data_IF_655194534282
#
_entry.id   IF_655194534282
#
_cell.length_a   1.000
_cell.length_b   1.000
_cell.length_c   1.000
_cell.angle_alpha   90.00
_cell.angle_beta   90.00
_cell.angle_gamma   90.00
#
_symmetry.space_group_name_H-M   'P 1'
#
loop_
_entity.id
_entity.type
_entity.pdbx_description
1 polymer ?
#
# COMPACT_ATOMS: atom_id res chain seq x y z
N UNK A 1 -52.47 -60.81 3.88
CA UNK A 1 -52.89 -59.47 2.98
C UNK A 1 -53.00 -58.23 3.76
N UNK A 2 -53.38 -58.47 4.84
CA UNK A 2 -53.62 -56.99 5.66
C UNK A 2 -52.56 -56.75 6.17
N UNK A 3 -51.43 -57.57 6.79
CA UNK A 3 -49.89 -56.92 7.64
C UNK A 3 -49.06 -56.44 6.24
N UNK A 4 -49.82 -56.74 4.89
CA UNK A 4 -48.52 -56.52 4.05
C UNK A 4 -49.38 -55.00 3.44
N UNK A 5 -50.36 -54.86 3.82
CA UNK A 5 -51.37 -53.56 3.34
C UNK A 5 -50.33 -52.63 4.77
N UNK A 6 -50.80 -52.73 5.58
CA UNK A 6 -50.03 -51.88 6.71
C UNK A 6 -49.10 -51.75 6.55
N UNK A 7 -47.53 -52.79 6.62
CA UNK A 7 -46.20 -52.55 6.00
C UNK A 7 -46.42 -51.39 4.80
N UNK A 8 -47.54 -51.52 3.95
CA UNK A 8 -46.92 -50.96 2.48
C UNK A 8 -47.54 -49.15 3.72
N UNK A 9 -48.53 -49.08 3.82
CA UNK A 9 -49.14 -47.84 4.43
C UNK A 9 -48.30 -47.35 5.54
N UNK A 10 -47.52 -48.18 6.79
CA UNK A 10 -46.55 -47.50 7.31
C UNK A 10 -44.89 -47.15 6.21
N UNK A 11 -45.16 -48.13 5.55
CA UNK A 11 -43.29 -47.46 4.22
C UNK A 11 -43.85 -45.96 3.90
N UNK A 12 -44.89 -45.82 3.64
CA UNK A 12 -45.50 -44.72 2.91
C UNK A 12 -45.58 -44.08 3.98
N UNK A 13 -45.85 -43.62 5.30
CA UNK A 13 -46.25 -42.96 6.09
C UNK A 13 -44.60 -42.18 6.64
N UNK A 14 -43.66 -43.38 6.63
CA UNK A 14 -42.64 -43.24 6.59
C UNK A 14 -41.58 -42.27 5.98
N UNK A 15 -42.17 -42.71 4.50
CA UNK A 15 -41.26 -42.05 3.84
C UNK A 15 -41.95 -40.29 3.46
N UNK A 16 -43.49 -40.42 3.82
CA UNK A 16 -43.95 -38.68 4.05
C UNK A 16 -42.96 -38.14 5.31
N UNK A 17 -42.84 -39.02 6.02
CA UNK A 17 -42.67 -38.10 7.27
C UNK A 17 -40.51 -37.70 7.03
N UNK A 18 -40.00 -38.84 6.39
CA UNK A 18 -38.51 -38.35 6.02
C UNK A 18 -39.11 -37.37 4.71
N UNK A 19 -39.30 -37.02 4.02
CA UNK A 19 -39.75 -35.84 3.27
C UNK A 19 -40.06 -34.71 3.89
N UNK A 20 -41.20 -34.51 5.14
CA UNK A 20 -41.33 -33.62 5.46
C UNK A 20 -39.59 -33.10 6.53
N UNK A 21 -39.10 -34.09 7.52
CA UNK A 21 -37.67 -33.56 8.19
C UNK A 21 -37.10 -32.86 6.80
N UNK A 22 -36.60 -33.48 5.89
CA UNK A 22 -36.07 -32.92 4.98
C UNK A 22 -35.99 -31.91 4.46
N UNK A 23 -37.36 -31.07 4.10
CA UNK A 23 -38.35 -30.03 4.15
C UNK A 23 -37.57 -29.01 5.02
N UNK A 24 -37.94 -29.37 5.73
CA UNK A 24 -37.63 -28.75 7.77
C UNK A 24 -36.08 -28.49 7.64
N UNK A 25 -34.96 -29.02 7.27
CA UNK A 25 -34.20 -28.88 7.22
C UNK A 25 -33.25 -28.25 6.41
N UNK A 26 -33.68 -27.91 5.15
CA UNK A 26 -33.55 -27.03 3.88
C UNK A 26 -34.06 -25.74 4.43
N UNK A 27 -35.24 -25.64 5.08
CA UNK A 27 -35.93 -24.72 5.68
C UNK A 27 -34.81 -23.66 6.70
N UNK A 28 -34.43 -24.54 8.19
CA UNK A 28 -33.37 -24.44 8.80
C UNK A 28 -32.12 -23.78 7.90
N UNK A 29 -31.70 -24.64 6.78
CA UNK A 29 -30.50 -24.32 6.16
C UNK A 29 -30.41 -23.05 5.79
N UNK A 30 -31.89 -22.55 4.71
CA UNK A 30 -31.80 -21.07 4.07
C UNK A 30 -31.75 -19.81 5.45
N UNK A 31 -32.40 -20.06 6.59
CA UNK A 31 -32.11 -19.48 7.73
C UNK A 31 -31.43 -19.13 8.12
N UNK A 32 -30.43 -20.29 8.39
CA UNK A 32 -29.05 -19.98 9.32
C UNK A 32 -27.98 -19.28 8.15
N UNK A 33 -28.41 -19.25 6.36
CA UNK A 33 -27.67 -18.89 5.29
C UNK A 33 -27.82 -17.59 5.71
N UNK A 34 -28.91 -17.05 6.18
CA UNK A 34 -29.40 -15.43 6.24
C UNK A 34 -28.61 -14.99 7.54
N UNK A 35 -28.32 -15.70 8.37
CA UNK A 35 -27.60 -15.05 9.93
C UNK A 35 -26.35 -15.18 9.61
N UNK A 36 -26.09 -16.28 8.78
CA UNK A 36 -24.40 -15.93 8.21
C UNK A 36 -23.35 -14.61 7.40
N UNK A 37 -24.77 -14.26 6.68
CA UNK A 37 -24.74 -13.44 5.82
C UNK A 37 -24.95 -11.59 6.83
N UNK A 38 -25.51 -11.74 8.22
CA UNK A 38 -26.07 -11.02 8.71
C UNK A 38 -24.92 -10.56 9.53
N UNK A 39 -23.61 -11.13 9.71
CA UNK A 39 -22.36 -10.51 10.68
C UNK A 39 -21.58 -10.16 9.41
N UNK A 40 -21.80 -9.23 8.11
CA UNK A 40 -21.68 -8.10 6.98
C UNK A 40 -22.36 -7.43 7.60
N UNK A 41 -22.70 -6.48 8.56
CA UNK A 41 -23.35 -4.96 8.41
C UNK A 41 -23.90 -5.21 9.89
N UNK A 42 -23.04 -4.05 10.70
CA UNK A 42 -23.60 -3.40 12.15
C UNK A 42 -23.04 -3.92 13.13
N UNK A 43 -22.16 -3.07 13.49
CA UNK A 43 -21.75 -2.83 14.84
C UNK A 43 -22.02 -3.28 16.14
N UNK A 44 -20.88 -3.91 16.88
CA UNK A 44 -20.92 -4.34 18.79
C UNK A 44 -19.53 -4.24 18.87
N UNK A 45 -19.33 -3.28 20.16
CA UNK A 45 -18.07 -3.46 20.63
C UNK A 45 -17.30 -4.49 21.16
N UNK A 46 -15.86 -4.46 20.67
CA UNK A 46 -15.17 -5.44 21.22
C UNK A 46 -15.17 -5.72 22.65
N UNK A 47 -15.09 -7.10 23.12
CA UNK A 47 -14.95 -7.35 24.53
C UNK A 47 -13.40 -6.66 24.59
N UNK A 48 -13.34 -6.10 26.09
CA UNK A 48 -12.08 -5.49 26.58
C UNK A 48 -10.61 -6.10 26.24
N UNK A 49 -9.94 -6.26 25.49
CA UNK A 49 -9.09 -6.45 24.56
C UNK A 49 -8.27 -5.04 24.79
N UNK A 50 -7.20 -4.47 25.37
CA UNK A 50 -6.38 -3.48 25.26
C UNK A 50 -5.93 -3.34 24.12
N UNK A 51 -6.48 -3.01 23.41
CA UNK A 51 -6.40 -2.49 22.04
C UNK A 51 -5.39 -1.40 21.78
N UNK A 52 -4.15 -1.59 21.93
CA UNK A 52 -3.09 -0.49 22.18
C UNK A 52 -3.03 -0.18 20.45
N UNK A 53 -4.00 0.90 20.50
CA UNK A 53 -4.29 1.49 18.92
C UNK A 53 -3.21 2.01 18.56
N UNK A 54 -1.94 1.47 18.09
CA UNK A 54 -0.46 1.87 17.61
C UNK A 54 -1.08 2.72 16.45
N UNK A 55 -0.90 4.00 16.33
CA UNK A 55 -1.49 4.79 15.42
C UNK A 55 -0.79 4.73 14.23
N UNK A 56 -0.72 3.85 13.16
CA UNK A 56 0.26 3.50 12.01
C UNK A 56 0.88 5.45 11.47
N UNK A 57 1.69 5.58 11.71
CA UNK A 57 1.85 7.11 11.20
C UNK A 57 2.96 6.49 9.73
N UNK A 58 2.28 6.68 9.23
CA UNK A 58 3.12 6.29 7.52
C UNK A 58 3.98 7.34 7.02
N UNK A 59 5.05 7.34 6.15
CA UNK A 59 5.75 8.05 5.85
C UNK A 59 5.31 9.14 4.66
N UNK A 60 5.25 10.28 4.19
CA UNK A 60 4.98 10.64 3.20
C UNK A 60 5.25 9.88 1.73
N UNK A 61 4.53 9.77 0.60
CA UNK A 61 4.53 9.05 -0.63
C UNK A 61 5.99 9.69 -1.11
N UNK A 62 7.03 8.62 -1.80
CA UNK A 62 7.92 8.81 -2.37
C UNK A 62 7.77 8.48 -3.65
N UNK A 63 7.46 9.32 -4.74
CA UNK A 63 7.13 9.30 -6.43
C UNK A 63 8.85 8.71 -6.75
N UNK A 64 10.04 8.91 -6.37
CA UNK A 64 11.12 8.84 -7.31
C UNK A 64 11.27 7.22 -6.63
N UNK A 65 10.87 6.77 -5.32
CA UNK A 65 11.11 5.41 -5.08
C UNK A 65 9.71 4.64 -4.85
N UNK A 66 9.10 4.63 -5.07
CA UNK A 66 7.96 3.94 -5.24
C UNK A 66 8.10 2.51 -4.33
N UNK A 67 8.52 1.49 -4.75
CA UNK A 67 9.00 0.39 -4.19
C UNK A 67 9.84 0.60 -3.22
N UNK A 68 10.38 1.26 -2.57
CA UNK A 68 11.46 1.50 -1.41
C UNK A 68 10.11 1.89 -0.05
N UNK A 69 9.28 3.21 -0.08
CA UNK A 69 8.04 3.29 0.12
C UNK A 69 7.25 2.41 0.84
N UNK A 70 6.65 1.33 -0.57
CA UNK A 70 5.74 0.46 -0.03
C UNK A 70 6.69 -0.55 1.00
N UNK A 71 7.86 -1.27 0.97
CA UNK A 71 9.00 -1.38 1.51
C UNK A 71 8.89 -1.09 3.65
N UNK A 72 9.16 -0.03 3.24
CA UNK A 72 8.60 0.48 5.25
C UNK A 72 7.34 1.14 5.00
N UNK A 73 6.12 0.73 4.60
CA UNK A 73 4.56 0.76 4.86
C UNK A 73 4.82 -0.53 5.19
N UNK A 74 5.45 -1.27 4.53
CA UNK A 74 4.60 -2.73 4.62
C UNK A 74 5.17 -3.10 6.14
N UNK A 75 6.86 -2.79 6.50
CA UNK A 75 7.38 -2.88 8.07
C UNK A 75 6.18 -2.34 9.15
N UNK A 76 5.99 -0.89 8.61
CA UNK A 76 4.71 -0.51 9.71
C UNK A 76 3.84 -1.15 9.85
N UNK A 77 3.43 -1.85 8.91
CA UNK A 77 1.48 -2.84 8.92
C UNK A 77 2.15 -4.02 9.49
N UNK A 78 3.41 -4.88 9.60
CA UNK A 78 3.98 -5.85 10.32
C UNK A 78 3.90 -5.12 11.69
N UNK A 79 4.59 -4.06 12.26
CA UNK A 79 4.29 -3.81 13.49
C UNK A 79 3.12 -4.09 14.12
N UNK A 80 2.14 -2.88 13.18
CA UNK A 80 0.76 -2.81 13.71
C UNK A 80 -0.54 -3.91 13.64
N UNK A 81 0.33 -5.39 13.59
CA UNK A 81 -0.32 -5.93 13.07
C UNK A 81 -1.72 -6.54 12.06
N UNK A 82 -1.55 -5.49 11.18
CA UNK A 82 -2.76 -5.54 10.13
C UNK A 82 -2.33 -6.19 9.00
N UNK A 83 -2.89 -7.33 9.09
CA UNK A 83 -3.31 -8.24 7.98
C UNK A 83 -4.14 -7.72 6.78
N UNK A 84 -5.23 -6.93 7.29
CA UNK A 84 -6.36 -7.06 6.17
C UNK A 84 -6.67 -6.28 5.15
N UNK A 85 -6.14 -6.84 3.84
CA UNK A 85 -6.14 -6.05 2.68
C UNK A 85 -6.89 -4.71 2.47
N UNK A 86 -7.79 -4.65 2.55
CA UNK A 86 -8.72 -3.34 2.39
C UNK A 86 -8.49 -2.10 3.69
N UNK A 87 -7.74 -3.31 4.71
CA UNK A 87 -7.24 -1.69 5.96
C UNK A 87 -5.95 -1.13 5.36
N UNK A 88 -5.33 -2.18 4.56
CA UNK A 88 -3.70 -1.53 4.05
C UNK A 88 -4.26 -0.61 2.58
N UNK A 89 -5.03 -1.13 2.39
CA UNK A 89 -5.67 0.21 0.72
C UNK A 89 -6.26 1.27 1.32
N UNK A 90 -7.08 1.12 2.35
CA UNK A 90 -7.57 2.20 3.35
C UNK A 90 -6.43 3.55 3.06
N UNK A 91 -5.43 2.83 4.06
CA UNK A 91 -3.79 3.43 4.47
C UNK A 91 -3.40 3.92 3.28
N UNK A 92 -3.16 3.25 2.30
CA UNK A 92 -2.17 3.46 1.16
C UNK A 92 -2.63 4.74 0.53
N UNK A 93 -4.14 5.15 0.20
CA UNK A 93 -5.07 5.60 -0.44
C UNK A 93 -5.11 6.86 0.19
N UNK A 94 -5.27 7.00 1.85
CA UNK A 94 -4.86 8.30 2.44
C UNK A 94 -3.61 8.89 2.36
N UNK A 95 -2.42 8.30 2.25
CA UNK A 95 -1.34 9.23 1.65
C UNK A 95 -0.75 9.41 0.40
N UNK A 96 -1.88 8.92 -0.05
CA UNK A 96 -1.50 9.63 -1.73
C UNK A 96 -1.75 10.75 -2.50
N UNK A 97 -0.92 11.76 -2.85
CA UNK A 97 -1.57 12.81 -3.60
C UNK A 97 -2.24 12.95 -4.35
N UNK A 98 -3.61 14.15 -4.55
CA UNK A 98 -4.21 13.84 -5.64
C UNK A 98 -3.37 13.70 -7.25
N UNK A 99 -2.53 13.81 -7.51
CA UNK A 99 -1.45 13.91 -8.74
C UNK A 99 -1.71 12.63 -9.15
N UNK A 100 -1.07 11.23 -8.06
CA UNK A 100 -0.59 10.08 -7.96
C UNK A 100 -2.03 9.43 -7.60
N UNK A 101 -3.20 9.65 -7.08
CA UNK A 101 -4.48 8.76 -6.87
C UNK A 101 -4.94 8.80 -8.64
N UNK A 102 -4.87 10.34 -9.27
CA UNK A 102 -5.32 10.78 -10.67
C UNK A 102 -4.44 9.29 -11.40
N UNK A 103 -3.31 8.52 -11.09
CA UNK A 103 -2.43 8.12 -11.68
C UNK A 103 -3.06 6.46 -11.52
N UNK A 104 -4.11 6.14 -10.45
CA UNK A 104 -4.62 4.99 -10.39
C UNK A 104 -5.67 5.21 -10.18
N UNK A 105 -6.81 6.10 -10.51
CA UNK A 105 -7.75 6.49 -10.53
C UNK A 105 -9.08 4.99 -10.46
N UNK A 106 -9.02 4.00 -11.89
CA UNK A 106 -9.72 3.24 -11.93
C UNK A 106 -9.55 1.78 -11.18
N UNK A 107 -8.34 2.51 -9.70
CA UNK A 107 -8.16 1.08 -8.89
C UNK A 107 -8.80 1.92 -7.91
N UNK A 108 -9.67 3.28 -8.04
CA UNK A 108 -9.75 3.75 -6.43
C UNK A 108 -11.43 3.82 -7.26
N UNK A 109 -11.99 4.29 -8.02
CA UNK A 109 -13.59 4.10 -8.57
C UNK A 109 -13.88 2.74 -8.55
N UNK A 110 -13.15 1.55 -9.58
CA UNK A 110 -13.18 0.13 -8.91
C UNK A 110 -12.46 -0.86 -8.16
N UNK A 111 -12.56 -0.48 -7.19
CA UNK A 111 -11.38 -1.63 -6.67
C UNK A 111 -11.67 -2.88 -6.46
N UNK A 112 -10.18 -4.11 -6.90
CA UNK A 112 -10.77 -5.45 -6.96
C UNK A 112 -11.04 -6.44 -5.83
N UNK A 113 -12.14 -6.57 -5.85
CA UNK A 113 -12.65 -7.20 -4.52
C UNK A 113 -11.77 -8.14 -4.00
N UNK A 114 -10.64 -9.04 -4.77
CA UNK A 114 -9.98 -9.85 -3.16
C UNK A 114 -9.09 -9.52 -3.06
N UNK A 115 -8.44 -8.34 -3.95
CA UNK A 115 -6.23 -8.16 -3.79
C UNK A 115 -6.61 -6.91 -3.55
N UNK A 116 -7.16 -5.97 -3.35
CA UNK A 116 -7.27 -4.30 -3.49
C UNK A 116 -5.59 -3.70 -3.00
N UNK A 117 -5.58 -4.07 -2.51
CA UNK A 117 -3.90 -3.69 -1.99
C UNK A 117 -2.82 -3.94 -2.77
N UNK A 118 -2.86 -5.13 -2.97
CA UNK A 118 -1.67 -6.01 -3.91
C UNK A 118 -1.93 -5.34 -5.47
N UNK A 119 -2.83 -5.51 -5.78
CA UNK A 119 -3.48 -4.45 -7.19
C UNK A 119 -2.93 -2.88 -7.31
N UNK A 120 -3.06 -2.43 -6.32
CA UNK A 120 -3.01 -1.14 -5.81
C UNK A 120 -1.36 -0.65 -6.35
N UNK A 121 -0.65 -1.66 -5.23
CA UNK A 121 0.65 -1.61 -5.62
C UNK A 121 1.58 -1.78 -6.53
N UNK A 122 1.36 -3.13 -6.83
CA UNK A 122 2.13 -3.26 -8.11
C UNK A 122 1.50 -1.85 -9.65
N UNK A 123 0.28 -1.81 -9.47
CA UNK A 123 -0.03 -0.59 -10.74
C UNK A 123 0.93 0.92 -10.08
N UNK A 124 0.81 1.53 -8.99
CA UNK A 124 1.42 2.67 -8.53
C UNK A 124 3.04 2.25 -8.93
N UNK A 125 3.63 1.08 -8.59
CA UNK A 125 5.03 0.88 -8.86
C UNK A 125 5.23 0.64 -10.21
N UNK A 126 4.53 0.40 -11.30
CA UNK A 126 4.62 0.12 -12.76
C UNK A 126 4.07 1.56 -13.10
N UNK A 127 3.34 2.18 -13.02
CA UNK A 127 2.82 3.60 -14.14
C UNK A 127 3.77 4.41 -13.36
N UNK A 128 4.27 4.87 -12.41
CA UNK A 128 5.63 5.53 -11.95
C UNK A 128 6.76 5.55 -12.33
N UNK A 129 7.30 3.83 -12.64
CA UNK A 129 8.06 3.31 -13.27
C UNK A 129 8.04 3.88 -15.13
N UNK A 130 7.29 3.56 -15.39
CA UNK A 130 6.93 3.94 -17.01
C UNK A 130 6.93 5.55 -17.36
N UNK A 131 6.84 6.33 -16.51
CA UNK A 131 6.59 7.44 -16.35
C UNK A 131 7.86 8.09 -15.70
N UNK A 132 8.69 8.03 -15.10
CA UNK A 132 9.91 8.03 -15.17
C UNK A 132 10.87 7.61 -16.14
N UNK A 133 11.04 6.38 -16.85
CA UNK A 133 11.50 6.00 -17.82
C UNK A 133 10.92 6.90 -19.27
N UNK A 134 9.76 7.16 -19.59
CA UNK A 134 9.50 7.87 -21.01
C UNK A 134 10.75 9.52 -20.06
N UNK A 135 10.16 10.25 -19.36
CA UNK A 135 11.09 11.33 -18.57
C UNK A 135 12.40 11.45 -18.85
N UNK A 136 13.16 10.01 -18.68
CA UNK A 136 14.41 9.72 -18.81
C UNK A 136 14.92 9.54 -20.44
N UNK A 137 14.04 8.61 -21.07
CA UNK A 137 14.02 8.72 -22.58
C UNK A 137 13.79 10.54 -23.41
N UNK A 138 12.93 11.11 -23.00
CA UNK A 138 13.20 12.86 -23.74
C UNK A 138 14.21 13.59 -22.99
N UNK A 139 14.56 13.23 -21.87
CA UNK A 139 15.57 14.23 -21.48
C UNK A 139 16.70 13.61 -22.63
N UNK A 140 17.10 12.51 -22.56
CA UNK A 140 17.82 12.37 -23.39
C UNK A 140 17.82 12.31 -25.07
N UNK A 141 16.59 12.42 -24.99
CA UNK A 141 16.37 12.28 -27.14
C UNK A 141 16.33 13.95 -27.12
N UNK A 142 15.29 14.91 -26.23
CA UNK A 142 16.02 16.44 -26.19
C UNK A 142 17.02 17.18 -26.03
N UNK A 143 18.13 16.60 -26.08
CA UNK A 143 19.06 17.65 -25.44
C UNK A 143 20.15 16.81 -25.95
N UNK A 144 20.40 18.01 -27.09
CA UNK A 144 21.92 17.65 -28.19
C UNK A 144 22.85 17.65 -27.02
N UNK A 145 24.40 17.36 -27.24
CA UNK A 145 25.71 18.09 -26.84
C UNK A 145 25.99 19.37 -27.11
N UNK A 146 25.46 20.13 -28.65
CA UNK A 146 25.53 21.16 -29.41
C UNK A 146 27.25 21.11 -29.19
N UNK A 147 27.68 22.47 -28.79
CA UNK A 147 28.77 22.84 -28.44
C UNK A 147 29.42 22.68 -27.10
N UNK A 148 28.88 22.08 -26.16
CA UNK A 148 28.79 21.78 -24.58
C UNK A 148 30.45 20.70 -24.50
N UNK A 149 31.04 20.89 -23.65
CA UNK A 149 31.62 20.57 -23.49
C UNK A 149 31.57 18.83 -22.37
N UNK A 150 31.70 18.14 -22.92
CA UNK A 150 31.35 16.45 -22.11
C UNK A 150 30.92 16.87 -20.36
N UNK A 151 31.73 17.69 -19.55
CA UNK A 151 31.74 18.01 -18.30
C UNK A 151 30.26 19.05 -18.14
N UNK A 152 29.85 19.84 -19.09
CA UNK A 152 29.24 21.06 -18.93
C UNK A 152 27.90 19.89 -19.13
N UNK A 153 28.10 19.22 -20.10
CA UNK A 153 26.50 18.56 -20.68
C UNK A 153 26.05 17.70 -19.05
N UNK A 154 26.81 17.01 -18.70
CA UNK A 154 27.02 15.85 -17.24
C UNK A 154 26.14 16.81 -16.09
N UNK A 155 26.55 18.30 -15.87
CA UNK A 155 26.09 18.85 -15.26
C UNK A 155 25.00 19.63 -15.39
N UNK A 156 24.79 19.79 -16.56
CA UNK A 156 23.24 19.99 -16.92
C UNK A 156 22.48 19.42 -16.90
N UNK A 157 22.80 18.14 -17.38
CA UNK A 157 21.57 16.99 -17.01
C UNK A 157 21.44 16.77 -15.65
N UNK A 158 22.15 16.59 -14.68
CA UNK A 158 22.58 16.63 -13.01
C UNK A 158 21.33 17.81 -12.94
N UNK A 159 21.26 19.10 -13.29
CA UNK A 159 20.90 20.18 -12.78
C UNK A 159 18.96 20.18 -13.48
N UNK A 160 18.73 19.03 -14.06
CA UNK A 160 17.86 18.71 -14.97
C UNK A 160 16.61 17.87 -13.85
N UNK A 161 17.51 17.36 -13.55
CA UNK A 161 16.69 15.74 -12.90
C UNK A 161 16.71 16.91 -11.50
N UNK A 162 17.08 17.24 -10.57
CA UNK A 162 17.39 18.20 -9.80
C UNK A 162 16.16 19.27 -9.49
N UNK A 163 15.79 19.82 -10.69
CA UNK A 163 14.45 20.45 -10.86
C UNK A 163 13.16 20.00 -10.76
N UNK A 164 13.04 18.68 -11.01
CA UNK A 164 12.08 18.12 -10.86
C UNK A 164 11.56 17.65 -8.75
N UNK A 165 12.20 17.49 -8.58
CA UNK A 165 12.43 17.25 -6.92
C UNK A 165 11.77 18.76 -6.43
N UNK A 166 10.93 18.94 -6.10
CA UNK A 166 10.45 19.92 -5.25
C UNK A 166 11.28 20.42 -4.49
N UNK A 167 12.61 21.21 -3.98
CA UNK A 167 13.41 21.39 -2.95
C UNK A 167 12.47 21.45 -1.96
N UNK A 168 12.58 20.70 -0.30
CA UNK A 168 11.79 20.50 0.45
C UNK A 168 13.02 21.92 1.28
N UNK A 169 12.26 23.31 0.60
CA UNK A 169 13.06 24.58 0.95
C UNK A 169 11.99 26.24 1.55
N UNK A 170 10.54 25.59 1.32
CA UNK A 170 9.70 26.18 1.60
C UNK A 170 9.09 25.97 2.41
N UNK A 171 9.12 25.48 3.66
CA UNK A 171 8.41 25.44 4.91
C UNK A 171 9.09 26.08 6.30
N UNK A 172 8.76 26.91 6.58
CA UNK A 172 9.13 27.71 7.63
C UNK A 172 8.92 26.85 9.00
N UNK A 173 9.80 25.83 9.22
CA UNK A 173 9.57 25.56 10.22
C UNK A 173 10.99 24.99 11.32
N UNK A 174 11.63 26.43 11.70
CA UNK A 174 12.26 26.77 12.92
C UNK A 174 12.81 25.77 13.91
N UNK A 175 12.93 24.03 13.45
CA UNK A 175 12.91 22.89 14.65
C UNK A 175 13.68 22.06 14.71
N UNK A 176 15.32 22.44 13.59
CA UNK A 176 16.26 21.57 13.52
C UNK A 176 17.65 22.49 13.60
N UNK A 177 17.86 23.21 14.96
CA UNK A 177 18.82 23.42 14.88
C UNK A 177 19.41 22.85 17.01
N UNK A 178 19.74 21.70 16.41
CA UNK A 178 20.28 21.48 17.96
C UNK A 178 20.59 19.87 17.49
N UNK A 179 21.77 19.96 16.86
CA UNK A 179 23.00 18.81 16.76
C UNK A 179 24.25 19.18 16.69
N UNK A 180 24.92 19.19 18.21
CA UNK A 180 26.02 19.47 18.22
C UNK A 180 27.14 18.69 17.48
N UNK A 181 28.09 19.40 16.69
CA UNK A 181 29.07 19.14 15.93
C UNK A 181 30.46 18.87 16.94
N UNK A 182 30.24 17.90 17.84
CA UNK A 182 31.68 17.24 18.12
C UNK A 182 33.06 17.66 17.25
N UNK A 183 33.29 18.68 17.37
CA UNK A 183 34.20 19.88 16.03
C UNK A 183 35.95 18.50 16.68
N UNK A 184 36.05 17.31 15.81
CA UNK A 184 37.42 17.05 15.93
C UNK A 184 38.30 17.87 15.03
N UNK A 185 38.98 19.02 15.00
CA UNK A 185 39.76 19.55 14.30
C UNK A 185 40.87 18.98 13.64
N UNK A 186 40.50 17.99 13.03
CA UNK A 186 42.25 17.76 11.81
C UNK A 186 43.13 18.94 11.54
N UNK A 187 44.31 19.30 12.33
CA UNK A 187 45.20 19.96 11.67
C UNK A 187 45.66 20.13 10.78
N UNK A 188 45.53 19.90 9.38
CA UNK A 188 46.61 19.77 8.17
C UNK A 188 47.29 21.46 8.07
N UNK A 189 48.28 21.51 9.06
CA UNK A 189 49.26 22.61 8.51
C UNK A 189 50.57 22.19 7.87
N UNK A 190 50.55 22.56 6.31
CA UNK A 190 51.32 22.21 4.89
C UNK A 190 51.98 23.90 5.24
N UNK A 191 53.44 23.91 5.69
CA UNK A 191 54.43 24.94 5.29
C UNK A 191 55.66 24.31 5.02
N UNK A 192 56.07 24.31 3.96
CA UNK A 192 57.35 24.45 3.31
C UNK A 192 58.62 24.06 4.10
N UNK A 193 59.37 23.33 3.64
CA UNK A 193 60.93 23.29 3.52
C UNK A 193 61.62 23.46 2.49
N UNK A 194 62.21 24.58 2.24
CA UNK A 194 62.95 24.87 1.07
C UNK A 194 64.15 24.40 1.33
N UNK A 195 64.86 23.81 -0.14
CA UNK A 195 66.11 22.95 0.25
C UNK A 195 67.30 24.54 -0.18
N UNK A 196 68.13 24.30 0.77
CA UNK A 196 69.67 25.31 0.20
C UNK A 196 70.88 24.81 0.98
N UNK A 197 71.47 24.43 0.24
CA UNK A 197 73.18 24.11 -0.07
C UNK A 197 73.51 22.57 0.83
#
# INVERSE_FOLDING_TARGET
MEALQEQFQQLQKQNEALLLQLQQQQQQKLSQQDEEKKQVCQTTEPPSSEVHRVTVKLPPFWKDKPTLWFAQVEAQFMIAHITQEITKYSYVISHLDERYANEVEDLIINPPANTPYTTLKTEIIRRLSVSEERRVRQLLMEEELGDRTPSQFLRHLRSLVASSCPRPGDSSDSKWTNRPQHRHTCYYRGQDYRATA
#
